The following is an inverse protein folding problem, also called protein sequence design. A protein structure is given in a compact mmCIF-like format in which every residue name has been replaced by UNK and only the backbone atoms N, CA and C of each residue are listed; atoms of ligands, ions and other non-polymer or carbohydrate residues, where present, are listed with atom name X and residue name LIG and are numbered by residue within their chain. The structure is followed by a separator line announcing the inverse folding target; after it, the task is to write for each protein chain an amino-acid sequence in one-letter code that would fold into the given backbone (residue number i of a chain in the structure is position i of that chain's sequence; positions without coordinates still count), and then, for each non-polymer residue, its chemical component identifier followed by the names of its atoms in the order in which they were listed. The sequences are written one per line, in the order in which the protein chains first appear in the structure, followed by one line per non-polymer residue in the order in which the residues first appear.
data_IF_043134042084
#
_entry.id   IF_043134042084
#
_cell.length_a   1.000
_cell.length_b   1.000
_cell.length_c   1.000
_cell.angle_alpha   90.00
_cell.angle_beta   90.00
_cell.angle_gamma   90.00
#
_symmetry.space_group_name_H-M   'P 1'
#
loop_
_entity.id
_entity.type
_entity.pdbx_description
1 polymer ?
#
# COMPACT_ATOMS: atom_id res chain seq x y z
N UNK A 1 12.27 9.60 16.22
CA UNK A 1 11.78 10.65 16.18
C UNK A 1 10.35 10.57 16.82
N UNK A 2 9.79 10.47 17.68
CA UNK A 2 9.16 11.28 18.49
C UNK A 2 7.23 11.15 18.01
N UNK A 3 7.51 11.96 16.92
CA UNK A 3 6.66 12.44 16.02
C UNK A 3 6.31 11.64 15.06
N UNK A 4 6.43 10.79 14.03
CA UNK A 4 6.72 10.08 13.13
C UNK A 4 6.66 8.34 13.57
N UNK A 5 7.64 8.05 14.76
CA UNK A 5 7.99 6.63 14.82
C UNK A 5 6.89 6.13 14.76
N UNK A 6 5.55 6.35 15.36
CA UNK A 6 3.97 4.87 15.14
C UNK A 6 3.80 4.85 13.47
N UNK A 7 4.84 5.45 12.50
CA UNK A 7 4.32 4.83 11.02
C UNK A 7 4.81 3.76 11.09
N UNK A 8 6.70 3.62 11.60
CA UNK A 8 7.62 2.51 11.20
C UNK A 8 6.43 0.95 11.52
N UNK A 9 5.92 1.20 12.36
CA UNK A 9 5.60 -0.07 12.80
C UNK A 9 4.24 -1.02 11.89
N UNK A 10 3.66 0.53 11.22
CA UNK A 10 2.36 -0.32 10.34
C UNK A 10 3.21 -0.13 9.04
N UNK A 11 4.13 0.44 8.47
CA UNK A 11 4.87 0.00 7.30
C UNK A 11 5.59 -1.66 7.44
N UNK A 12 6.42 -2.07 8.46
CA UNK A 12 7.31 -3.05 8.98
C UNK A 12 5.38 -3.83 8.68
N UNK A 13 4.79 -3.76 8.62
CA UNK A 13 3.88 -4.73 8.72
C UNK A 13 3.14 -5.22 7.07
N UNK A 14 3.22 -3.73 7.05
CA UNK A 14 2.86 -3.72 5.58
C UNK A 14 3.53 -4.28 4.28
N UNK A 15 4.89 -4.04 4.65
CA UNK A 15 5.79 -4.71 3.86
C UNK A 15 5.99 -6.47 4.42
N UNK A 16 5.97 -6.64 5.12
CA UNK A 16 5.85 -8.14 5.37
C UNK A 16 4.42 -9.15 4.78
N UNK A 17 3.56 -8.12 5.11
CA UNK A 17 2.28 -9.05 4.44
C UNK A 17 2.51 -8.78 2.86
N UNK A 18 3.39 -7.71 2.18
CA UNK A 18 3.51 -7.64 0.84
C UNK A 18 4.68 -8.60 -0.01
N UNK A 19 5.40 -8.91 0.96
CA UNK A 19 6.44 -10.16 1.12
C UNK A 19 5.40 -11.64 0.67
N UNK A 20 4.51 -11.71 2.00
CA UNK A 20 3.55 -12.81 2.13
C UNK A 20 2.77 -13.07 0.62
N UNK A 21 2.30 -11.93 0.32
CA UNK A 21 1.04 -12.07 -0.82
C UNK A 21 2.28 -12.49 -1.89
N UNK A 22 3.17 -11.82 -2.41
CA UNK A 22 3.82 -11.97 -3.82
C UNK A 22 4.87 -13.25 -3.31
N UNK A 23 4.76 -13.93 -2.68
CA UNK A 23 5.57 -15.60 -1.93
C UNK A 23 4.02 -16.67 -2.20
N UNK A 24 2.92 -16.18 -1.50
CA UNK A 24 1.73 -17.01 -2.08
C UNK A 24 0.96 -16.98 -3.44
N UNK A 25 1.08 -16.25 -3.94
CA UNK A 25 0.11 -15.69 -5.48
C UNK A 25 1.51 -15.52 -6.39
N UNK A 26 2.88 -16.66 -6.86
CA UNK A 26 3.50 -16.16 -7.78
C UNK A 26 3.29 -16.36 -8.96
N UNK A 27 1.93 -16.73 -9.28
CA UNK A 27 1.60 -17.03 -10.65
C UNK A 27 -0.15 -16.21 -10.79
N UNK A 28 -0.45 -15.22 -10.22
CA UNK A 28 -1.61 -14.90 -10.51
C UNK A 28 -1.91 -13.92 -11.40
N UNK A 29 -3.26 -14.03 -12.12
CA UNK A 29 -3.80 -13.50 -13.36
C UNK A 29 -5.26 -12.76 -13.21
N UNK A 30 -5.61 -11.95 -14.05
CA UNK A 30 -6.76 -11.15 -13.75
C UNK A 30 -7.03 -10.40 -12.96
N UNK A 31 -7.89 -10.22 -12.40
CA UNK A 31 -8.42 -8.89 -10.99
C UNK A 31 -7.19 -9.61 -9.75
N UNK A 32 -6.93 -10.48 -9.05
CA UNK A 32 -6.19 -10.95 -8.49
C UNK A 32 -4.83 -10.44 -8.54
N UNK A 33 -4.25 -10.42 -10.12
CA UNK A 33 -3.02 -10.01 -10.20
C UNK A 33 -3.03 -8.34 -10.12
N UNK A 34 -4.27 -8.00 -10.26
CA UNK A 34 -4.31 -6.25 -10.23
C UNK A 34 -4.29 -5.80 -8.97
N UNK A 35 -5.02 -6.42 -8.22
CA UNK A 35 -5.62 -6.22 -6.77
C UNK A 35 -3.74 -5.98 -5.81
N UNK A 36 -2.92 -7.25 -6.48
CA UNK A 36 -1.22 -7.31 -5.82
C UNK A 36 -0.21 -6.12 -6.36
N UNK A 37 -0.77 -5.78 -7.48
CA UNK A 37 0.04 -5.15 -7.97
C UNK A 37 -0.39 -3.31 -7.46
N UNK A 38 -1.57 -3.21 -7.01
CA UNK A 38 -2.03 -2.39 -6.68
C UNK A 38 -2.26 -1.98 -4.81
N UNK A 39 -1.97 -3.14 -4.29
CA UNK A 39 -0.62 -3.45 -3.17
C UNK A 39 0.18 -2.90 -2.50
N UNK A 40 1.12 -3.45 -4.35
CA UNK A 40 2.23 -2.74 -4.40
C UNK A 40 2.51 -1.31 -4.79
N UNK A 41 1.83 -0.69 -5.27
CA UNK A 41 1.08 0.67 -5.39
C UNK A 41 1.20 1.70 -3.74
N UNK A 42 0.19 1.03 -3.15
CA UNK A 42 -0.37 1.96 -2.08
C UNK A 42 1.19 1.44 -0.94
N UNK A 43 1.68 0.03 -0.78
CA UNK A 43 2.54 0.02 -0.15
C UNK A 43 4.21 1.52 -0.31
N UNK A 44 3.79 1.24 -1.08
CA UNK A 44 5.63 2.32 -1.92
C UNK A 44 5.02 3.65 -1.70
N UNK A 45 3.57 4.01 -1.91
CA UNK A 45 3.22 5.63 -1.18
C UNK A 45 3.20 5.81 -0.02
N UNK A 46 2.61 4.52 0.41
CA UNK A 46 2.78 4.65 2.03
C UNK A 46 4.33 5.08 2.51
N UNK A 47 5.55 4.05 1.97
CA UNK A 47 6.37 4.62 2.67
C UNK A 47 7.53 5.57 1.87
N UNK A 48 6.86 6.74 1.27
CA UNK A 48 7.52 7.57 0.83
C UNK A 48 8.29 8.89 1.87
N UNK A 49 9.61 8.68 1.81
CA UNK A 49 10.24 9.33 2.92
C UNK A 49 9.45 11.38 2.98
N UNK A 50 8.99 12.03 1.99
CA UNK A 50 8.42 12.83 1.69
C UNK A 50 7.51 13.38 3.21
N UNK A 51 6.60 12.05 3.51
CA UNK A 51 5.53 11.87 4.40
C UNK A 51 6.32 12.48 6.27
N UNK A 52 7.62 11.21 6.04
CA UNK A 52 8.29 11.77 7.48
C UNK A 52 8.73 12.32 7.51
N UNK A 53 9.37 13.20 6.55
CA UNK A 53 10.07 14.48 6.50
C UNK A 53 9.27 15.83 6.92
N UNK A 54 8.02 15.60 6.13
CA UNK A 54 7.12 16.45 6.29
C UNK A 54 6.43 16.92 7.57
N UNK A 55 6.35 15.61 8.23
CA UNK A 55 6.10 15.48 10.18
C UNK A 55 7.23 16.19 10.35
N UNK A 56 8.62 15.82 10.42
CA UNK A 56 9.44 16.21 10.97
C UNK A 56 10.02 17.48 10.66
N UNK A 57 9.36 18.38 9.90
CA UNK A 57 10.00 19.88 9.23
C UNK A 57 8.26 20.86 10.01
N UNK A 58 7.13 19.91 10.25
CA UNK A 58 6.40 20.63 10.89
C UNK A 58 5.16 21.60 9.94
N UNK A 59 5.76 21.45 8.61
CA UNK A 59 4.65 21.85 7.16
C UNK A 59 4.20 20.74 7.58
N UNK A 60 2.25 21.35 7.17
CA UNK A 60 1.19 20.45 6.85
C UNK A 60 1.39 19.24 7.19
N UNK A 61 1.83 19.03 8.52
CA UNK A 61 1.68 17.71 9.11
C UNK A 61 0.05 16.94 9.48
N UNK A 62 -0.54 17.74 9.57
CA UNK A 62 -1.74 17.03 9.35
C UNK A 62 -2.15 16.08 7.42
N UNK A 63 -1.61 16.81 6.73
CA UNK A 63 -2.06 16.43 5.39
C UNK A 63 -1.02 15.34 5.02
N UNK A 64 -0.25 15.35 5.80
CA UNK A 64 1.05 13.92 5.53
C UNK A 64 0.56 12.53 6.18
N UNK A 65 0.07 12.81 7.68
CA UNK A 65 -0.49 11.74 8.53
C UNK A 65 -1.51 11.16 7.42
N UNK A 66 -2.46 12.25 7.06
CA UNK A 66 -3.81 11.67 6.49
C UNK A 66 -3.13 10.88 5.75
N UNK A 67 -2.45 11.38 4.46
CA UNK A 67 -1.72 10.15 3.12
C UNK A 67 -1.17 9.09 3.41
N UNK A 68 -0.03 8.92 4.54
CA UNK A 68 0.01 7.89 5.17
C UNK A 68 -0.83 6.98 5.42
N UNK A 69 -1.64 7.20 6.37
CA UNK A 69 -2.88 6.20 6.86
C UNK A 69 -3.90 5.55 5.86
N UNK A 70 -3.99 6.53 4.91
CA UNK A 70 -4.57 6.67 3.59
C UNK A 70 -4.26 5.20 3.08
N UNK A 71 -2.98 4.97 2.31
CA UNK A 71 -2.60 3.98 1.71
C UNK A 71 -2.04 3.02 2.35
N UNK A 72 -2.09 3.37 3.67
CA UNK A 72 -2.13 2.14 4.87
C UNK A 72 -3.38 1.43 4.90
N UNK A 73 -4.64 2.14 4.70
CA UNK A 73 -6.03 1.93 5.14
C UNK A 73 -6.26 0.89 3.77
N UNK A 74 -5.71 1.32 2.72
CA UNK A 74 -6.18 1.13 1.15
C UNK A 74 -5.42 -0.30 0.83
N UNK A 75 -3.97 -0.10 1.07
CA UNK A 75 -3.13 -1.64 1.47
C UNK A 75 -3.80 -2.67 2.57
N UNK A 76 -4.05 -2.18 3.44
CA UNK A 76 -5.27 -3.50 4.35
C UNK A 76 -6.25 -3.98 4.30
N UNK A 77 -6.73 -2.78 2.97
CA UNK A 77 -8.57 -3.30 2.73
C UNK A 77 -7.82 -4.69 1.71
N UNK A 78 -6.99 -3.72 0.63
CA UNK A 78 -7.15 -5.17 -0.61
C UNK A 78 -6.17 -6.41 -0.01
N UNK A 79 -5.55 -6.59 0.84
CA UNK A 79 -4.58 -7.47 1.61
C UNK A 79 -5.72 -8.29 1.93
N UNK A 80 -6.85 -7.84 3.03
CA UNK A 80 -8.01 -8.47 3.46
C UNK A 80 -8.93 -9.26 2.37
N UNK A 81 -9.04 -8.39 0.91
CA UNK A 81 -10.20 -8.91 0.44
C UNK A 81 -9.58 -10.20 -0.43
N UNK A 82 -8.08 -9.86 -0.98
CA UNK A 82 -7.17 -11.01 -1.46
C UNK A 82 -7.05 -12.15 -0.68
N UNK A 83 -6.73 -12.03 0.77
CA UNK A 83 -6.48 -13.10 1.31
C UNK A 83 -7.73 -13.73 1.56
N UNK A 84 -8.62 -13.30 2.04
CA UNK A 84 -10.11 -13.70 2.03
C UNK A 84 -10.91 -14.23 0.79
N UNK A 85 -10.39 -14.15 -0.57
CA UNK A 85 -10.64 -14.49 -2.18
C UNK A 85 -12.00 -13.73 -2.41
N UNK A 86 -12.31 -12.41 -1.64
CA UNK A 86 -13.20 -11.56 -1.99
C UNK A 86 -13.08 -10.34 -2.48
N UNK A 87 -12.09 -10.72 -3.75
CA UNK A 87 -11.91 -9.38 -4.36
C UNK A 87 -13.13 -8.19 -5.00
N UNK A 88 -13.58 -7.57 -4.66
CA UNK A 88 -14.17 -6.38 -4.85
C UNK A 88 -13.89 -5.67 -5.86
N UNK A 89 -14.01 -5.35 -6.99
CA UNK A 89 -13.78 -4.81 -8.64
C UNK A 89 -13.99 -3.50 -8.31
N UNK A 90 -15.32 -2.98 -8.14
CA UNK A 90 -15.31 -1.74 -7.87
C UNK A 90 -14.64 -1.04 -6.83
N UNK A 91 -14.21 -1.59 -5.51
CA UNK A 91 -13.45 -1.01 -4.63
C UNK A 91 -11.93 -1.04 -5.45
N UNK A 92 -11.61 -1.92 -6.26
CA UNK A 92 -10.10 -2.17 -6.84
C UNK A 92 -9.97 -1.17 -7.64
N UNK A 93 -10.70 -0.78 -8.70
CA UNK A 93 -11.10 0.18 -10.13
C UNK A 93 -10.76 1.35 -9.25
N UNK A 94 -11.97 1.92 -8.21
CA UNK A 94 -11.45 3.39 -7.56
C UNK A 94 -10.32 3.06 -6.81
N UNK A 95 -9.90 2.22 -6.06
CA UNK A 95 -7.74 2.84 -5.65
C UNK A 95 -7.55 3.03 -6.77
N UNK A 96 -7.71 2.22 -7.78
CA UNK A 96 -6.64 2.55 -9.30
C UNK A 96 -6.42 3.76 -9.72
N UNK A 97 -8.17 4.47 -9.81
CA UNK A 97 -8.07 5.50 -10.78
C UNK A 97 -7.47 6.75 -9.91
N UNK A 98 -7.22 6.47 -8.59
CA UNK A 98 -7.08 7.60 -7.14
C UNK A 98 -5.50 7.61 -7.28
N UNK A 99 -4.98 6.49 -7.63
CA UNK A 99 -3.28 6.44 -7.62
C UNK A 99 -2.97 5.32 -8.41
N UNK A 100 -2.90 5.99 -9.52
CA UNK A 100 -2.46 5.04 -10.95
C UNK A 100 -0.99 5.13 -11.89
N UNK A 101 -0.19 5.38 -10.11
CA UNK A 101 1.08 5.48 -10.71
C UNK A 101 1.87 4.49 -10.67
N UNK A 102 3.03 4.44 -11.37
CA UNK A 102 3.82 3.03 -12.14
C UNK A 102 2.91 1.63 -12.09
N UNK A 103 2.64 2.67 -13.57
CA UNK A 103 1.49 1.36 -14.71
C UNK A 103 2.54 -0.29 -14.60
N UNK A 104 3.87 0.08 -14.66
CA UNK A 104 4.32 -0.97 -14.61
C UNK A 104 4.49 -1.53 -13.49
N UNK A 105 4.39 -2.05 -12.22
CA UNK A 105 4.75 -2.16 -11.54
C UNK A 105 3.98 -4.16 -11.39
N UNK A 106 5.11 -4.87 -11.00
CA UNK A 106 5.08 -5.57 -10.77
C UNK A 106 5.26 -6.81 -9.46
N UNK A 107 3.95 -6.74 -8.70
CA UNK A 107 4.27 -7.22 -7.20
C UNK A 107 4.84 -8.48 -6.71
N UNK A 108 5.59 -8.94 -7.71
CA UNK A 108 6.49 -10.25 -7.93
C UNK A 108 8.28 -9.57 -7.60
N UNK A 109 7.84 -8.59 -7.88
CA UNK A 109 9.34 -7.35 -7.15
C UNK A 109 9.58 -7.77 -5.51
N UNK A 110 8.42 -7.98 -4.91
CA UNK A 110 8.46 -8.26 -3.28
C UNK A 110 8.87 -9.65 -3.14
N UNK A 111 8.70 -10.76 -3.78
CA UNK A 111 9.73 -12.24 -3.66
C UNK A 111 10.99 -12.52 -3.43
#
# INVERSE_FOLDING_TARGET
NPTNDWIYRHLHVAEERMVELAQRFPNARGDLRRALDQCGRELLLAQSSDWAFIMTTGTTVPYAVRRTKDHLNRFTGLYEQITGDRIDRASLDAIHWRDPIFAEIDYRAWR
#
